data_IF_207160320215
#
_entry.id   IF_207160320215
#
_cell.length_a   1.000
_cell.length_b   1.000
_cell.length_c   1.000
_cell.angle_alpha   90.00
_cell.angle_beta   90.00
_cell.angle_gamma   90.00
#
_symmetry.space_group_name_H-M   'P 1'
#
loop_
_entity.id
_entity.type
_entity.pdbx_description
1 polymer ?
#
# COMPACT_ATOMS: atom_id res chain seq x y z
N UNK A 1 13.64 -27.95 5.60
CA UNK A 1 12.08 -28.18 5.52
C UNK A 1 11.11 -27.13 5.25
N UNK A 2 11.37 -26.05 6.47
CA UNK A 2 10.62 -24.68 6.43
C UNK A 2 10.38 -23.87 5.20
N UNK A 3 11.67 -23.81 4.65
CA UNK A 3 11.07 -23.13 3.37
C UNK A 3 10.62 -23.60 2.16
N UNK A 4 10.93 -24.70 1.95
CA UNK A 4 9.65 -25.51 1.04
C UNK A 4 8.31 -25.40 1.12
N UNK A 5 7.83 -25.71 2.71
CA UNK A 5 6.14 -25.15 2.92
C UNK A 5 6.11 -23.19 2.75
N UNK A 6 6.97 -22.78 3.18
CA UNK A 6 6.69 -21.39 2.67
C UNK A 6 6.41 -20.68 1.70
N UNK A 7 7.19 -21.19 0.47
CA UNK A 7 7.14 -21.12 -0.73
C UNK A 7 5.98 -21.62 -1.43
N UNK A 8 5.27 -22.67 -0.87
CA UNK A 8 4.26 -23.05 -1.57
C UNK A 8 2.68 -22.12 -1.26
N UNK A 9 3.22 -22.20 0.44
CA UNK A 9 2.09 -20.74 0.85
C UNK A 9 2.43 -19.25 0.16
N UNK A 10 3.65 -19.10 -0.32
CA UNK A 10 3.38 -18.06 -0.63
C UNK A 10 2.97 -17.78 -2.09
N UNK A 11 2.88 -19.18 -2.93
CA UNK A 11 2.64 -19.10 -4.41
C UNK A 11 1.16 -19.38 -4.23
N UNK A 12 0.53 -19.87 -3.51
CA UNK A 12 -1.52 -19.79 -2.96
C UNK A 12 -1.61 -18.37 -2.78
N UNK A 13 -0.96 -17.74 -1.75
CA UNK A 13 -1.53 -16.37 -1.57
C UNK A 13 -1.24 -14.88 -2.63
N UNK A 14 -0.16 -15.80 -3.42
CA UNK A 14 0.06 -14.66 -4.50
C UNK A 14 -1.22 -14.85 -5.28
N UNK A 15 -1.50 -16.33 -5.45
CA UNK A 15 -2.87 -16.35 -7.05
C UNK A 15 -4.17 -16.16 -6.46
N UNK A 16 -4.05 -16.04 -5.15
CA UNK A 16 -5.59 -15.68 -4.57
C UNK A 16 -5.14 -13.94 -4.22
N UNK A 17 -4.54 -13.04 -4.35
CA UNK A 17 -4.28 -11.95 -4.92
C UNK A 17 -4.25 -11.15 -6.34
N UNK A 18 -3.57 -12.19 -7.00
CA UNK A 18 -3.79 -12.25 -8.29
C UNK A 18 -4.89 -12.23 -9.02
N UNK A 19 -6.00 -13.04 -8.43
CA UNK A 19 -7.53 -13.40 -9.05
C UNK A 19 -7.38 -14.81 -10.01
N UNK A 20 -6.42 -15.12 -9.98
CA UNK A 20 -6.41 -16.58 -11.01
C UNK A 20 -7.11 -17.46 -10.74
N UNK A 21 -7.87 -18.00 -11.45
CA UNK A 21 -8.67 -19.38 -11.67
C UNK A 21 -8.17 -20.78 -10.91
N UNK A 22 -8.55 -20.89 -9.49
CA UNK A 22 -8.21 -22.24 -8.92
C UNK A 22 -7.46 -21.59 -7.82
N UNK A 23 -7.07 -20.00 -7.54
CA UNK A 23 -6.61 -19.68 -6.32
C UNK A 23 -6.93 -19.96 -5.29
N UNK A 24 -8.63 -20.87 -4.85
CA UNK A 24 -8.76 -20.62 -3.39
C UNK A 24 -8.25 -22.41 -3.32
N UNK A 25 -8.04 -22.89 -4.19
CA UNK A 25 -7.60 -24.24 -3.96
C UNK A 25 -5.94 -24.29 -3.97
N UNK A 26 -5.64 -23.72 -4.80
CA UNK A 26 -4.20 -23.68 -4.51
C UNK A 26 -3.81 -22.70 -2.96
N UNK A 27 -4.46 -22.04 -2.34
CA UNK A 27 -4.58 -21.71 -1.20
C UNK A 27 -4.52 -22.52 -0.27
N UNK A 28 -5.51 -23.12 -0.29
CA UNK A 28 -6.12 -24.14 0.79
C UNK A 28 -4.91 -25.34 0.98
N UNK A 29 -4.44 -25.80 -0.82
CA UNK A 29 -3.28 -26.81 -0.53
C UNK A 29 -1.86 -26.29 0.01
N UNK A 30 -1.73 -24.56 0.24
CA UNK A 30 -0.33 -24.26 0.68
C UNK A 30 -0.70 -24.01 2.17
N UNK A 31 -1.61 -23.80 2.87
CA UNK A 31 -2.02 -23.50 4.10
C UNK A 31 -2.07 -24.74 4.81
N UNK A 32 -2.73 -25.93 4.03
CA UNK A 32 -2.61 -27.27 4.43
C UNK A 32 -1.05 -28.12 4.73
N UNK A 33 -0.38 -27.68 3.44
CA UNK A 33 1.32 -27.88 3.49
C UNK A 33 1.95 -27.06 4.86
N UNK A 34 1.40 -26.11 5.00
CA UNK A 34 2.13 -25.53 6.22
C UNK A 34 1.80 -26.00 7.14
N UNK A 35 0.34 -26.28 7.41
CA UNK A 35 0.27 -26.68 9.02
C UNK A 35 0.38 -27.90 9.30
N UNK A 36 0.66 -28.98 8.07
CA UNK A 36 1.66 -29.90 8.40
C UNK A 36 2.52 -29.79 8.67
N UNK A 37 3.74 -28.95 8.17
CA UNK A 37 5.17 -29.03 8.59
C UNK A 37 5.16 -27.85 9.82
N UNK A 38 4.66 -27.13 10.40
CA UNK A 38 4.15 -26.92 11.78
C UNK A 38 4.12 -27.97 12.74
N UNK A 39 3.38 -28.62 12.45
CA UNK A 39 2.40 -30.55 13.39
C UNK A 39 3.99 -30.90 13.90
N UNK A 40 4.58 -31.30 12.46
CA UNK A 40 6.19 -31.58 12.83
C UNK A 40 7.24 -31.23 13.27
N UNK A 41 7.17 -29.51 13.38
CA UNK A 41 8.20 -28.65 14.01
C UNK A 41 7.62 -28.22 15.34
N UNK A 42 6.89 -28.80 16.04
CA UNK A 42 6.16 -28.61 17.26
C UNK A 42 7.41 -30.13 17.78
N UNK A 43 7.88 -31.00 17.39
CA UNK A 43 8.49 -31.98 18.13
C UNK A 43 9.83 -31.87 17.53
N UNK A 44 10.32 -30.91 17.00
CA UNK A 44 12.19 -30.96 16.69
C UNK A 44 12.45 -29.91 17.95
N UNK A 45 13.50 -29.99 18.13
CA UNK A 45 13.79 -29.50 19.41
C UNK A 45 14.65 -28.05 19.04
N UNK A 46 13.97 -26.70 19.96
CA UNK A 46 14.31 -25.22 20.21
C UNK A 46 16.01 -25.33 19.47
N UNK A 47 16.09 -24.79 19.07
CA UNK A 47 17.66 -24.27 18.32
C UNK A 47 18.63 -23.90 19.72
N UNK A 48 19.33 -24.36 19.75
CA UNK A 48 20.18 -23.77 20.87
C UNK A 48 20.54 -22.12 20.73
N UNK A 49 20.09 -21.45 22.20
CA UNK A 49 20.40 -19.95 22.42
C UNK A 49 21.98 -20.01 21.96
N UNK A 50 22.20 -18.93 21.05
CA UNK A 50 23.41 -18.51 21.03
C UNK A 50 24.06 -17.48 22.31
N UNK A 51 25.03 -17.56 23.10
CA UNK A 51 25.34 -17.11 23.97
C UNK A 51 25.88 -15.50 24.11
N UNK A 52 24.98 -14.59 23.61
CA UNK A 52 25.72 -13.21 22.60
C UNK A 52 26.68 -13.01 24.02
N UNK A 53 26.70 -12.87 25.62
CA UNK A 53 27.33 -12.61 26.34
C UNK A 53 29.07 -12.94 25.77
N UNK A 54 29.78 -13.75 24.92
CA UNK A 54 30.88 -14.01 24.71
C UNK A 54 31.03 -12.96 23.57
N UNK A 55 30.34 -12.57 22.79
CA UNK A 55 30.22 -11.07 21.82
C UNK A 55 30.16 -10.10 22.78
N UNK A 56 29.92 -9.59 23.50
CA UNK A 56 29.06 -8.53 24.12
C UNK A 56 29.11 -8.41 25.39
N UNK A 57 30.22 -8.34 25.93
CA UNK A 57 30.27 -8.05 27.56
C UNK A 57 29.47 -7.10 28.25
N UNK A 58 29.65 -5.91 27.39
CA UNK A 58 28.67 -4.71 28.02
C UNK A 58 27.45 -5.05 28.82
N UNK A 59 26.73 -6.00 27.74
CA UNK A 59 25.71 -6.42 28.27
C UNK A 59 25.09 -7.18 29.84
N UNK A 60 26.18 -8.03 29.72
CA UNK A 60 26.87 -9.04 31.14
C UNK A 60 26.12 -8.65 32.37
N UNK A 61 26.23 -7.09 32.41
CA UNK A 61 26.11 -6.30 33.79
C UNK A 61 24.76 -6.06 34.35
N UNK A 62 23.78 -5.80 32.94
CA UNK A 62 22.68 -5.03 33.62
C UNK A 62 21.52 -5.69 33.91
N UNK A 63 21.38 -7.41 34.60
CA UNK A 63 20.59 -7.89 34.75
C UNK A 63 20.82 -8.36 36.28
N UNK A 64 21.45 -7.64 36.87
CA UNK A 64 21.96 -7.56 38.58
C UNK A 64 22.10 -6.41 39.67
N UNK A 65 21.02 -5.43 39.12
CA UNK A 65 20.61 -4.02 39.53
C UNK A 65 19.73 -4.69 41.42
N UNK A 66 20.06 -5.91 41.74
CA UNK A 66 19.35 -6.09 43.15
C UNK A 66 20.10 -6.84 44.22
N UNK A 67 21.69 -6.60 44.04
CA UNK A 67 22.25 -6.78 45.39
C UNK A 67 23.49 -5.83 45.69
N UNK A 68 23.15 -5.28 47.26
CA UNK A 68 24.22 -4.84 48.25
C UNK A 68 25.24 -4.73 47.76
N UNK A 69 25.58 -3.28 47.91
CA UNK A 69 26.43 -2.84 49.32
C UNK A 69 27.86 -3.45 49.78
N UNK A 70 28.46 -3.31 49.14
CA UNK A 70 30.06 -2.49 50.23
C UNK A 70 30.82 -1.56 49.42
N UNK A 71 31.25 -0.90 50.50
CA UNK A 71 32.60 0.38 50.36
C UNK A 71 33.52 -0.30 50.66
N UNK A 72 34.58 0.17 49.95
CA UNK A 72 35.69 0.92 50.57
C UNK A 72 36.79 1.76 49.76
N UNK A 73 36.37 3.28 49.95
CA UNK A 73 37.72 4.15 49.47
C UNK A 73 38.63 4.08 50.81
N UNK A 74 39.95 3.92 50.13
CA UNK A 74 41.15 4.51 51.12
C UNK A 74 41.17 5.98 50.19
N UNK A 75 41.16 7.25 51.22
CA UNK A 75 41.53 8.57 50.80
C UNK A 75 43.09 8.73 51.29
N UNK A 76 43.99 9.24 49.87
CA UNK A 76 45.11 9.37 50.20
C UNK A 76 45.79 10.54 49.47
N UNK A 77 45.79 11.98 49.39
CA UNK A 77 45.74 13.18 48.86
C UNK A 77 47.08 13.34 48.13
N UNK A 78 47.09 13.04 46.84
CA UNK A 78 48.78 13.99 46.33
C UNK A 78 47.24 15.06 45.64
N UNK A 79 48.11 16.22 45.16
CA UNK A 79 47.67 17.05 44.34
C UNK A 79 46.65 16.68 42.74
N UNK A 80 45.84 17.04 42.67
CA UNK A 80 45.73 16.27 40.93
C UNK A 80 46.79 17.40 40.12
N UNK A 81 46.52 18.15 40.28
CA UNK A 81 47.51 19.11 39.53
C UNK A 81 49.02 18.46 39.57
N UNK A 82 49.69 18.14 40.21
CA UNK A 82 50.76 17.10 40.38
C UNK A 82 50.87 16.06 40.11
N UNK A 83 50.15 15.46 40.53
CA UNK A 83 49.85 13.83 39.43
C UNK A 83 49.87 14.39 37.95
N UNK A 84 48.92 15.56 37.60
CA UNK A 84 48.89 15.75 35.90
C UNK A 84 49.96 16.51 35.70
N UNK A 85 50.79 17.48 36.30
CA UNK A 85 52.78 17.81 36.13
C UNK A 85 53.80 16.84 36.41
N UNK A 86 52.88 15.67 37.01
CA UNK A 86 54.18 14.29 36.84
C UNK A 86 53.39 13.57 35.45
N UNK A 87 52.47 13.29 35.49
CA UNK A 87 51.90 12.67 34.28
C UNK A 87 52.47 13.16 32.69
N UNK A 88 52.70 14.75 32.96
CA UNK A 88 52.92 15.41 31.66
C UNK A 88 54.67 15.23 31.58
N UNK A 89 54.97 15.55 32.71
CA UNK A 89 56.65 15.12 32.65
C UNK A 89 57.12 14.21 32.71
N UNK A 90 56.08 12.89 32.88
CA UNK A 90 56.59 11.11 32.42
C UNK A 90 55.87 10.67 31.80
N UNK A 91 55.05 11.26 30.73
CA UNK A 91 55.20 11.18 29.53
C UNK A 91 55.75 12.34 28.71
N UNK A 92 57.14 12.24 29.04
CA UNK A 92 57.43 12.47 27.60
C UNK A 92 56.78 12.32 26.27
N UNK A 93 56.74 13.52 25.73
CA UNK A 93 55.78 13.76 24.28
C UNK A 93 56.06 12.51 23.94
N UNK A 94 56.05 11.29 23.48
CA UNK A 94 56.26 10.07 23.21
C UNK A 94 56.18 10.56 21.59
N UNK A 95 56.30 10.38 20.49
CA UNK A 95 56.83 10.06 18.98
C UNK A 95 55.01 9.19 18.98
N UNK A 96 55.28 8.57 19.67
CA UNK A 96 53.96 7.40 19.49
C UNK A 96 52.92 7.65 20.06
N UNK A 97 52.27 9.07 21.02
CA UNK A 97 51.46 9.34 21.50
C UNK A 97 50.89 10.46 20.79
N UNK A 98 52.32 10.92 20.03
CA UNK A 98 51.23 11.99 19.12
C UNK A 98 51.01 11.39 18.14
N UNK A 99 51.26 10.36 17.45
CA UNK A 99 50.95 9.23 16.65
C UNK A 99 49.76 9.02 16.74
N UNK A 100 49.44 8.60 18.19
CA UNK A 100 48.29 7.66 18.28
C UNK A 100 47.13 9.42 18.30
N UNK A 101 47.33 10.35 19.10
CA UNK A 101 46.45 11.62 19.08
C UNK A 101 46.22 11.97 17.00
N UNK A 102 47.15 11.92 16.70
CA UNK A 102 46.79 12.34 15.50
C UNK A 102 46.37 11.50 14.17
N UNK A 103 46.15 9.64 14.94
CA UNK A 103 45.46 8.79 14.18
C UNK A 103 44.38 8.82 14.78
N UNK A 104 44.20 9.08 16.06
CA UNK A 104 42.59 9.37 17.18
C UNK A 104 41.93 10.67 15.97
N UNK A 105 42.59 11.34 16.29
CA UNK A 105 42.10 12.50 14.79
C UNK A 105 41.58 13.25 13.35
N UNK A 106 42.32 11.53 12.90
CA UNK A 106 42.29 11.31 11.46
C UNK A 106 41.00 10.49 11.77
N UNK A 107 41.10 9.00 12.22
CA UNK A 107 39.64 8.25 12.47
C UNK A 107 38.55 8.72 13.01
N UNK A 108 38.56 10.29 13.69
CA UNK A 108 37.61 11.54 14.42
C UNK A 108 36.99 12.16 12.93
N UNK A 109 38.05 12.08 12.01
CA UNK A 109 37.95 12.92 10.95
C UNK A 109 37.19 12.04 10.26
N UNK A 110 37.14 10.67 9.39
CA UNK A 110 36.92 9.83 8.66
C UNK A 110 35.39 9.32 9.49
N UNK A 111 35.26 9.75 10.83
CA UNK A 111 34.19 8.77 11.23
C UNK A 111 33.14 10.18 11.39
N UNK A 112 33.34 11.51 11.12
CA UNK A 112 32.51 12.33 11.19
C UNK A 112 32.08 12.63 9.62
N UNK A 113 33.31 12.34 8.42
CA UNK A 113 33.04 12.04 6.53
C UNK A 113 31.88 11.21 6.73
N UNK A 114 31.73 9.97 7.66
CA UNK A 114 30.68 8.67 7.19
C UNK A 114 29.38 9.01 7.97
N UNK A 115 29.50 10.15 8.97
CA UNK A 115 28.11 10.05 9.22
C UNK A 115 27.81 11.55 8.57
N UNK A 116 28.29 12.14 7.88
CA UNK A 116 27.89 13.50 6.89
C UNK A 116 27.36 12.00 5.63
N UNK A 117 27.85 11.67 4.99
CA UNK A 117 27.56 10.24 4.18
C UNK A 117 26.03 9.62 4.59
N UNK A 118 25.96 9.29 6.07
CA UNK A 118 24.85 8.26 6.86
C UNK A 118 23.50 9.60 6.60
N UNK A 119 24.25 10.28 6.63
CA UNK A 119 22.80 11.62 6.64
C UNK A 119 22.04 12.10 5.53
N UNK A 120 22.95 11.81 4.45
CA UNK A 120 22.45 12.17 3.55
C UNK A 120 21.35 10.79 2.65
N UNK A 121 22.01 9.36 2.93
CA UNK A 121 21.35 8.57 3.13
C UNK A 121 19.62 8.33 3.72
N UNK A 122 20.21 8.98 4.99
CA UNK A 122 18.69 9.11 5.82
C UNK A 122 17.57 10.04 4.79
N UNK A 123 18.30 11.00 4.46
CA UNK A 123 17.49 12.23 3.85
C UNK A 123 16.84 11.27 2.65
N UNK A 124 17.38 10.10 1.69
CA UNK A 124 16.83 9.33 0.91
C UNK A 124 16.20 8.44 1.31
N UNK A 125 16.35 8.01 2.44
CA UNK A 125 15.46 7.26 2.94
C UNK A 125 13.93 7.75 3.66
N UNK A 126 14.15 8.69 4.08
CA UNK A 126 12.64 9.98 3.48
C UNK A 126 11.71 10.11 2.86
N UNK A 127 12.68 10.48 1.76
CA UNK A 127 11.82 10.87 0.64
C UNK A 127 11.86 9.43 -0.16
N UNK A 128 12.36 8.49 0.30
CA UNK A 128 11.81 6.73 -0.52
C UNK A 128 10.47 6.95 0.45
N UNK A 129 10.06 6.97 1.87
CA UNK A 129 8.97 6.72 2.70
C UNK A 129 7.85 7.45 2.41
N UNK A 130 8.29 8.97 2.08
CA UNK A 130 7.25 9.85 1.13
C UNK A 130 7.00 9.30 0.21
N UNK A 131 7.58 8.69 -1.26
CA UNK A 131 7.11 8.22 -2.09
C UNK A 131 6.18 7.29 -2.41
N UNK A 132 6.70 6.67 -1.15
CA UNK A 132 6.09 4.76 -0.48
C UNK A 132 4.30 5.43 -0.19
N UNK A 133 4.37 6.17 0.47
CA UNK A 133 3.44 7.23 1.24
C UNK A 133 2.12 7.72 -0.01
N UNK A 134 3.27 8.04 -0.77
CA UNK A 134 2.09 8.98 -2.02
C UNK A 134 1.87 7.66 -2.82
N UNK A 135 3.08 6.95 -3.29
CA UNK A 135 2.01 5.87 -4.72
C UNK A 135 1.16 5.08 -3.69
N UNK A 136 1.11 4.55 -2.41
CA UNK A 136 -0.21 3.74 -1.27
C UNK A 136 -1.39 4.91 -1.71
N UNK A 137 -1.17 6.48 -1.07
CA UNK A 137 -2.61 7.21 -1.92
C UNK A 137 -3.22 7.26 -2.98
N UNK A 138 -2.04 6.91 -4.72
CA UNK A 138 -2.32 7.21 -6.01
C UNK A 138 -2.98 5.84 -6.12
N UNK A 139 -2.16 4.37 -5.36
CA UNK A 139 -3.21 3.42 -5.47
C UNK A 139 -4.69 3.40 -4.57
N UNK A 140 -4.95 3.97 -3.34
CA UNK A 140 -6.40 3.63 -3.10
C UNK A 140 -7.33 4.58 -4.00
N UNK A 141 -6.37 6.19 -4.55
CA UNK A 141 -7.36 6.50 -5.70
C UNK A 141 -7.49 5.98 -6.66
N UNK A 142 -6.83 5.48 -7.28
CA UNK A 142 -7.34 4.11 -8.53
C UNK A 142 -8.24 3.34 -7.74
N UNK A 143 -8.23 2.93 -7.07
CA UNK A 143 -9.32 1.76 -6.47
C UNK A 143 -10.72 2.47 -6.16
N UNK A 144 -10.86 3.38 -5.48
CA UNK A 144 -11.96 4.48 -5.75
C UNK A 144 -12.18 4.53 -6.90
N UNK A 145 -11.83 5.29 -7.99
CA UNK A 145 -12.07 5.42 -9.36
C UNK A 145 -12.74 4.41 -9.93
N UNK A 146 -11.68 3.06 -9.73
CA UNK A 146 -12.30 1.76 -10.38
C UNK A 146 -14.21 1.59 -9.57
N UNK A 147 -14.28 1.75 -8.23
CA UNK A 147 -15.10 1.38 -7.80
C UNK A 147 -16.39 2.67 -8.73
N UNK A 148 -15.97 3.92 -8.61
CA UNK A 148 -16.78 5.13 -9.29
C UNK A 148 -16.74 4.69 -10.78
N UNK A 149 -15.91 4.22 -11.29
CA UNK A 149 -16.11 3.90 -12.80
C UNK A 149 -16.95 2.40 -13.16
N UNK A 150 -17.39 1.64 -12.35
CA UNK A 150 -17.89 0.40 -12.52
C UNK A 150 -19.17 0.89 -11.83
N UNK A 151 -19.42 2.13 -10.87
CA UNK A 151 -20.71 2.56 -10.62
C UNK A 151 -21.57 3.18 -11.87
N UNK A 152 -20.73 4.12 -12.65
CA UNK A 152 -21.09 4.73 -13.82
C UNK A 152 -21.55 3.92 -15.09
N UNK A 153 -20.64 3.00 -15.13
CA UNK A 153 -20.72 1.88 -16.31
C UNK A 153 -22.25 1.14 -15.59
N UNK A 154 -22.14 1.13 -14.49
CA UNK A 154 -23.58 0.42 -14.48
C UNK A 154 -25.11 1.35 -14.65
N UNK A 155 -24.48 2.30 -14.31
CA UNK A 155 -26.03 3.69 -14.26
C UNK A 155 -25.95 3.71 -15.76
N UNK A 156 -24.88 3.98 -16.73
CA UNK A 156 -25.13 4.60 -17.92
C UNK A 156 -25.87 3.40 -18.72
N UNK A 157 -25.33 1.66 -18.38
CA UNK A 157 -26.05 0.73 -19.32
C UNK A 157 -27.59 0.99 -18.64
N UNK A 158 -27.74 1.23 -17.51
CA UNK A 158 -29.60 1.33 -16.97
C UNK A 158 -29.53 2.46 -18.11
N UNK A 159 -29.31 3.71 -18.01
CA UNK A 159 -29.85 4.64 -18.80
C UNK A 159 -29.35 4.10 -20.49
N UNK A 160 -28.86 3.74 -21.04
CA UNK A 160 -28.79 3.36 -22.58
C UNK A 160 -29.42 2.46 -22.58
N UNK A 161 -30.62 1.28 -21.88
CA UNK A 161 -31.35 0.41 -21.58
C UNK A 161 -32.68 1.18 -22.15
N UNK A 162 -33.00 2.19 -20.92
CA UNK A 162 -33.89 2.80 -20.55
C UNK A 162 -34.52 3.76 -22.38
N UNK A 163 -33.19 4.04 -23.06
CA UNK A 163 -33.34 5.14 -23.97
C UNK A 163 -33.57 4.68 -24.99
N UNK A 164 -33.19 3.23 -25.16
CA UNK A 164 -33.77 2.05 -26.35
C UNK A 164 -34.98 1.97 -25.92
N UNK A 165 -35.50 2.08 -24.98
CA UNK A 165 -37.33 1.51 -24.31
C UNK A 165 -37.92 2.51 -25.07
N UNK A 166 -37.37 4.07 -24.55
CA UNK A 166 -38.22 4.75 -25.25
C UNK A 166 -38.27 5.31 -26.02
N UNK A 167 -37.13 4.88 -26.78
CA UNK A 167 -37.25 5.18 -29.08
C UNK A 167 -37.97 4.34 -29.30
N UNK A 168 -38.03 2.99 -28.67
CA UNK A 168 -39.20 1.97 -29.11
C UNK A 168 -40.24 2.46 -28.91
N UNK A 169 -40.78 2.85 -27.95
CA UNK A 169 -42.13 3.27 -27.63
C UNK A 169 -42.52 4.50 -28.88
N UNK A 170 -41.28 5.31 -28.68
CA UNK A 170 -41.79 6.78 -29.45
C UNK A 170 -41.87 6.57 -31.14
N UNK A 171 -40.93 5.45 -31.81
CA UNK A 171 -41.51 5.00 -32.93
C UNK A 171 -42.39 4.37 -32.82
N UNK A 172 -43.24 3.12 -32.28
CA UNK A 172 -44.31 2.57 -32.14
C UNK A 172 -45.62 3.75 -31.69
N UNK A 173 -45.49 5.19 -31.26
CA UNK A 173 -46.28 5.91 -31.25
C UNK A 173 -46.16 6.73 -32.38
N UNK A 174 -45.57 7.13 -32.87
CA UNK A 174 -45.01 8.13 -33.97
C UNK A 174 -45.98 7.32 -35.31
N UNK A 175 -45.67 5.91 -35.00
CA UNK A 175 -46.18 5.11 -36.44
C UNK A 175 -47.91 4.98 -36.19
N UNK A 176 -48.23 4.85 -34.92
CA UNK A 176 -49.90 4.98 -34.53
C UNK A 176 -50.47 6.80 -34.89
N UNK A 177 -49.41 7.67 -34.38
CA UNK A 177 -50.21 9.27 -34.93
C UNK A 177 -49.74 9.15 -36.03
N UNK A 178 -49.05 8.46 -37.07
CA UNK A 178 -49.12 8.43 -38.82
C UNK A 178 -50.08 7.83 -39.26
N UNK A 179 -50.78 6.92 -38.58
CA UNK A 179 -51.63 6.52 -38.82
C UNK A 179 -53.36 6.78 -38.86
N UNK A 180 -53.30 7.32 -37.22
CA UNK A 180 -54.29 8.48 -37.02
C UNK A 180 -54.46 9.77 -37.98
N UNK A 181 -53.49 10.17 -38.32
CA UNK A 181 -53.35 11.46 -39.12
C UNK A 181 -54.09 10.70 -40.84
N UNK A 182 -53.76 9.39 -41.41
CA UNK A 182 -53.85 9.13 -42.47
C UNK A 182 -55.66 8.48 -42.48
N UNK A 183 -56.09 8.22 -41.40
CA UNK A 183 -57.57 8.39 -41.54
C UNK A 183 -58.32 9.54 -41.10
N UNK A 184 -57.66 10.64 -40.69
CA UNK A 184 -58.17 11.95 -40.00
C UNK A 184 -58.25 12.22 -41.50
N UNK A 185 -57.19 12.24 -42.14
CA UNK A 185 -57.60 12.90 -44.01
C UNK A 185 -58.29 12.17 -44.49
N UNK A 186 -58.53 11.19 -44.04
CA UNK A 186 -59.75 10.46 -45.42
C UNK A 186 -60.76 10.86 -44.60
N UNK A 187 -60.94 10.59 -43.62
CA UNK A 187 -62.21 11.45 -42.94
C UNK A 187 -62.96 12.91 -43.73
N UNK A 188 -61.11 13.99 -43.35
CA UNK A 188 -61.46 14.85 -43.79
C UNK A 188 -62.14 15.22 -45.40
N UNK A 189 -61.50 14.40 -46.30
CA UNK A 189 -61.44 14.17 -47.84
C UNK A 189 -62.89 13.73 -47.91
N UNK A 190 -63.37 12.80 -47.04
CA UNK A 190 -65.09 12.02 -47.13
C UNK A 190 -65.84 13.16 -46.45
N UNK A 191 -65.52 14.30 -45.87
CA UNK A 191 -66.33 15.33 -44.84
C UNK A 191 -66.47 16.08 -46.35
N UNK A 192 -65.25 16.31 -47.07
CA UNK A 192 -65.37 17.45 -47.81
C UNK A 192 -66.17 17.27 -49.15
N UNK A 193 -65.87 15.96 -49.91
CA UNK A 193 -66.98 15.25 -50.68
C UNK A 193 -68.55 15.48 -50.76
N UNK A 194 -68.98 15.22 -49.11
CA UNK A 194 -70.37 15.19 -48.81
C UNK A 194 -70.48 16.28 -48.45
N UNK A 195 -70.03 17.87 -48.26
CA UNK A 195 -69.94 18.86 -48.57
C UNK A 195 -69.97 19.53 -49.47
N UNK A 196 -69.36 19.10 -50.89
CA UNK A 196 -68.98 19.13 -52.36
C UNK A 196 -70.19 18.57 -52.99
N UNK A 197 -70.82 17.38 -52.65
CA UNK A 197 -72.20 16.77 -52.85
C UNK A 197 -73.62 17.48 -53.00
N UNK A 198 -73.69 17.75 -50.83
CA UNK A 198 -74.62 18.96 -51.14
C UNK A 198 -74.67 20.31 -51.71
N UNK A 199 -73.42 20.90 -51.68
CA UNK A 199 -73.63 22.05 -52.63
C UNK A 199 -73.92 22.19 -53.81
N UNK A 200 -73.46 21.21 -54.65
CA UNK A 200 -73.43 20.58 -55.89
C UNK A 200 -75.12 20.11 -56.01
N UNK A 201 -76.02 19.61 -54.79
CA UNK A 201 -77.21 19.21 -54.95
C UNK A 201 -78.31 20.74 -54.58
N UNK A 202 -77.54 21.67 -54.13
CA UNK A 202 -78.31 22.93 -53.41
C UNK A 202 -77.84 23.95 -54.22
N UNK A 203 -76.75 24.00 -55.31
CA UNK A 203 -76.57 25.19 -55.96
C UNK A 203 -76.97 24.92 -57.52
N UNK A 204 -77.61 23.51 -58.01
CA UNK A 204 -78.62 23.15 -59.11
C UNK A 204 -79.59 23.48 -58.94
N UNK A 205 -80.37 24.11 -57.87
CA UNK A 205 -81.37 24.12 -57.86
C UNK A 205 -81.60 25.65 -58.82
N UNK A 206 -81.97 25.82 -59.96
CA UNK A 206 -82.19 27.18 -60.44
C UNK A 206 -82.24 26.78 -62.03
#
# INVERSE_FOLDING_TARGET
MYGFGASIVILGAMFKILHWTGADLMLIIGLSTEAVIFFFSAFEKPAPEYDWTLVYPELAGVEDLDSKNNALVPQGGTSLTQELDNMLKEASIDEELIKSLGDGLRKFGDAALKLNETIDAAEGTQKYTEQITLAAKHMESLNALYAVQLEGTASQMELQNALIEKLGSSIENTEKLSTELSELVTNMSALNKVYGGMLSAMGVSK
#
